data_IF_737626089578
#
_entry.id   IF_737626089578
#
_cell.length_a   1.000
_cell.length_b   1.000
_cell.length_c   1.000
_cell.angle_alpha   90.00
_cell.angle_beta   90.00
_cell.angle_gamma   90.00
#
_symmetry.space_group_name_H-M   'P 1'
#
loop_
_entity.id
_entity.type
_entity.pdbx_description
1 polymer ?
#
# COMPACT_ATOMS: atom_id res chain seq x y z
N UNK A 1 -5.59 -2.40 15.46
CA UNK A 1 -6.44 -3.32 15.82
C UNK A 1 -6.01 -4.65 16.49
N UNK A 2 -5.05 -5.07 16.85
CA UNK A 2 -4.46 -5.94 17.04
C UNK A 2 -4.40 -6.27 18.92
N UNK A 3 -4.58 -5.50 19.55
CA UNK A 3 -4.99 -5.04 20.89
C UNK A 3 -6.70 -5.54 21.29
N UNK A 4 -7.90 -4.91 20.35
CA UNK A 4 -9.21 -5.15 20.03
C UNK A 4 -9.55 -6.12 20.06
N UNK A 5 -8.72 -6.65 19.02
CA UNK A 5 -9.07 -8.57 18.58
C UNK A 5 -8.22 -9.35 19.59
N UNK A 6 -7.20 -9.14 20.30
CA UNK A 6 -6.93 -10.23 21.56
C UNK A 6 -7.99 -9.63 22.64
N UNK A 7 -8.60 -9.14 23.37
CA UNK A 7 -9.83 -8.69 24.03
C UNK A 7 -10.88 -9.15 23.48
N UNK A 8 -11.11 -8.97 22.44
CA UNK A 8 -12.37 -9.74 22.12
C UNK A 8 -11.95 -11.45 22.15
N UNK A 9 -11.45 -11.95 21.76
CA UNK A 9 -10.06 -13.53 21.51
C UNK A 9 -10.56 -13.76 22.88
N UNK A 10 -10.17 -13.08 23.91
CA UNK A 10 -9.66 -13.85 25.20
C UNK A 10 -11.30 -13.63 26.10
N UNK A 11 -12.39 -12.65 25.36
CA UNK A 11 -13.55 -12.66 26.22
C UNK A 11 -14.43 -14.36 26.40
N UNK A 12 -14.66 -13.97 27.50
CA UNK A 12 -15.31 -15.32 28.15
C UNK A 12 -16.38 -15.87 27.39
N UNK A 13 -17.63 -14.89 26.87
CA UNK A 13 -18.51 -15.40 26.19
C UNK A 13 -18.07 -15.74 24.64
N UNK A 14 -16.37 -15.86 24.34
CA UNK A 14 -16.29 -16.18 23.05
C UNK A 14 -17.42 -15.71 21.80
N UNK A 15 -17.58 -14.23 21.93
CA UNK A 15 -18.34 -13.58 20.84
C UNK A 15 -17.95 -14.01 19.46
N UNK A 16 -18.55 -14.29 18.21
CA UNK A 16 -18.84 -14.80 17.02
C UNK A 16 -18.34 -13.40 16.26
N UNK A 17 -17.26 -12.75 16.49
CA UNK A 17 -16.93 -11.50 16.13
C UNK A 17 -15.77 -11.68 15.04
N UNK A 18 -15.35 -11.15 14.11
CA UNK A 18 -14.26 -11.43 13.47
C UNK A 18 -13.77 -10.06 12.82
N UNK A 19 -12.24 -9.56 12.80
CA UNK A 19 -12.30 -8.22 12.70
C UNK A 19 -11.02 -8.69 11.05
N UNK A 20 -11.45 -7.52 10.22
CA UNK A 20 -10.64 -7.53 9.03
C UNK A 20 -9.86 -6.23 8.59
N UNK A 21 -8.47 -5.94 8.73
CA UNK A 21 -7.77 -4.93 8.32
C UNK A 21 -7.29 -4.36 6.55
N UNK A 22 -7.73 -3.90 6.72
CA UNK A 22 -7.66 -3.49 5.09
C UNK A 22 -6.34 -2.68 4.40
N UNK A 23 -5.59 -2.70 4.20
CA UNK A 23 -3.91 -2.17 3.63
C UNK A 23 -4.18 -1.79 2.21
N UNK A 24 -4.83 -0.74 2.07
CA UNK A 24 -5.03 -0.10 0.32
C UNK A 24 -4.06 0.50 0.32
N UNK A 25 -3.15 0.48 -1.05
CA UNK A 25 -1.94 1.07 -1.33
C UNK A 25 -2.20 2.30 -1.98
N UNK A 26 -2.93 2.22 -3.08
CA UNK A 26 -3.78 3.81 -3.60
C UNK A 26 -5.05 2.80 -4.57
N UNK A 27 -6.30 3.61 -4.50
CA UNK A 27 -7.08 3.51 -4.95
C UNK A 27 -8.10 5.08 -5.60
N UNK A 28 -7.71 4.94 -7.21
CA UNK A 28 -8.38 5.85 -7.82
C UNK A 28 -9.78 6.19 -7.91
N UNK A 29 -9.84 7.60 -6.40
CA UNK A 29 -11.64 7.45 -5.71
C UNK A 29 -11.68 9.42 -6.24
N UNK A 30 -10.20 9.43 -7.30
CA UNK A 30 -10.55 11.32 -7.59
C UNK A 30 -10.12 12.00 -6.94
N UNK A 31 -10.05 11.98 -5.17
CA UNK A 31 -9.29 12.38 -3.96
C UNK A 31 -7.60 13.05 -4.71
N UNK A 32 -7.06 11.75 -4.80
CA UNK A 32 -5.58 11.91 -4.89
C UNK A 32 -5.21 12.38 -6.14
N UNK A 33 -4.15 12.57 -6.57
CA UNK A 33 -3.03 12.52 -8.05
C UNK A 33 -2.57 11.50 -7.78
N UNK A 34 -2.84 10.46 -9.16
CA UNK A 34 -2.20 8.99 -9.11
C UNK A 34 -0.45 9.32 -8.99
N UNK A 35 0.05 8.78 -8.35
CA UNK A 35 1.72 8.72 -8.05
C UNK A 35 2.22 8.08 -9.45
N UNK A 36 2.78 8.61 -10.12
CA UNK A 36 3.87 7.72 -10.66
C UNK A 36 4.80 7.06 -10.45
N UNK A 37 4.79 5.91 -11.04
CA UNK A 37 5.58 4.66 -10.22
C UNK A 37 6.21 3.80 -11.54
N UNK A 38 7.34 3.25 -11.56
CA UNK A 38 8.11 2.60 -12.69
C UNK A 38 7.58 1.64 -13.23
N UNK A 39 6.44 0.50 -12.30
CA UNK A 39 5.67 -0.50 -12.75
C UNK A 39 4.57 -0.45 -12.29
N UNK A 40 3.94 0.74 -13.40
CA UNK A 40 2.24 0.98 -12.92
C UNK A 40 1.04 -0.53 -13.11
N UNK A 41 1.85 -1.92 -13.17
CA UNK A 41 1.22 -3.35 -12.87
C UNK A 41 0.92 -3.33 -11.26
N UNK A 42 2.03 -3.24 -10.90
CA UNK A 42 2.29 -3.24 -9.87
C UNK A 42 2.35 -1.93 -8.76
N UNK A 43 2.47 -1.22 -9.19
CA UNK A 43 1.97 -0.19 -7.62
C UNK A 43 0.56 1.34 -8.37
N UNK A 44 0.86 0.77 -9.63
CA UNK A 44 -0.37 1.90 -10.03
C UNK A 44 -1.95 1.60 -9.74
N UNK A 45 -2.75 2.34 -9.90
CA UNK A 45 -3.63 2.95 -9.13
C UNK A 45 -5.02 1.92 -9.33
N UNK A 46 -5.36 1.30 -8.21
CA UNK A 46 -6.58 0.14 -8.45
C UNK A 46 -8.20 1.20 -8.30
N UNK A 47 -8.97 0.83 -9.46
CA UNK A 47 -10.34 1.15 -8.76
C UNK A 47 -11.25 0.74 -7.86
N UNK A 48 -11.74 1.75 -7.36
CA UNK A 48 -12.96 1.93 -6.55
C UNK A 48 -13.39 0.43 -6.74
N UNK A 49 -14.19 0.02 -6.98
CA UNK A 49 -14.88 -1.55 -7.52
C UNK A 49 -13.78 -2.61 -7.35
N UNK A 50 -12.52 -2.85 -8.13
CA UNK A 50 -11.78 -3.52 -7.90
C UNK A 50 -11.36 -4.10 -5.78
N UNK A 51 -11.26 -2.18 -5.53
CA UNK A 51 -10.90 -2.34 -3.95
C UNK A 51 -12.05 -2.97 -2.76
N UNK A 52 -13.29 -2.64 -3.68
CA UNK A 52 -14.53 -3.03 -2.94
C UNK A 52 -14.87 -4.85 -2.56
N UNK A 53 -14.27 -5.02 -4.11
CA UNK A 53 -14.59 -6.20 -4.25
C UNK A 53 -13.77 -6.98 -3.17
N UNK A 54 -12.58 -6.65 -3.47
CA UNK A 54 -11.52 -7.35 -2.65
C UNK A 54 -11.76 -7.02 -1.35
N UNK A 55 -11.85 -6.13 -0.62
CA UNK A 55 -12.72 -5.84 0.59
C UNK A 55 -13.85 -6.83 1.27
N UNK A 56 -14.54 -6.94 0.11
CA UNK A 56 -15.73 -7.98 0.46
C UNK A 56 -15.36 -9.80 0.72
N UNK A 57 -14.36 -9.71 -0.52
CA UNK A 57 -13.72 -10.75 -0.27
C UNK A 57 -13.11 -11.41 0.73
N UNK A 58 -11.98 -10.34 1.24
CA UNK A 58 -11.48 -10.50 2.18
C UNK A 58 -12.31 -10.90 4.09
N UNK A 59 -13.42 -9.76 4.08
CA UNK A 59 -14.21 -10.14 4.97
C UNK A 59 -14.83 -11.65 4.72
N UNK A 60 -15.80 -11.60 3.73
CA UNK A 60 -16.10 -13.06 3.29
C UNK A 60 -15.05 -14.53 3.96
N UNK A 61 -13.59 -14.34 3.89
CA UNK A 61 -13.26 -15.06 4.34
C UNK A 61 -12.67 -15.19 5.15
N UNK A 62 -13.13 -14.40 6.11
CA UNK A 62 -12.29 -13.58 7.56
C UNK A 62 -10.82 -14.16 7.17
N UNK A 63 -10.06 -12.93 6.50
CA UNK A 63 -8.43 -13.04 6.04
C UNK A 63 -8.54 -11.87 7.66
N UNK A 64 -7.69 -12.02 8.76
CA UNK A 64 -6.96 -10.66 9.70
C UNK A 64 -6.34 -9.89 8.79
N UNK A 65 -5.66 -9.67 7.69
CA UNK A 65 -4.76 -8.86 7.18
C UNK A 65 -5.59 -8.71 5.49
N UNK A 66 -5.34 -7.86 5.24
CA UNK A 66 -5.71 -8.23 3.95
C UNK A 66 -4.84 -6.41 3.24
N UNK A 67 -3.82 -6.92 2.03
CA UNK A 67 -3.63 -5.56 1.44
C UNK A 67 -4.11 -5.41 0.24
N UNK A 68 -4.18 -4.22 -0.79
CA UNK A 68 -4.61 -3.68 -2.43
C UNK A 68 -3.51 -3.07 -2.94
N UNK A 69 -3.12 -3.59 -3.72
CA UNK A 69 -2.76 -5.14 -4.05
C UNK A 69 -2.12 -5.89 -2.85
N UNK A 70 -2.46 -7.62 -3.35
CA UNK A 70 -1.66 -8.46 -2.54
C UNK A 70 -0.08 -8.32 -2.32
N UNK A 71 0.33 -8.10 -3.15
CA UNK A 71 1.93 -8.47 -2.96
C UNK A 71 2.51 -7.52 -2.11
N UNK A 72 1.99 -6.74 -2.11
CA UNK A 72 2.84 -5.54 -0.78
C UNK A 72 2.50 -5.77 0.72
N UNK A 73 1.62 -6.97 0.65
CA UNK A 73 1.84 -7.39 2.03
C UNK A 73 2.95 -8.44 2.29
N UNK A 74 3.63 -8.65 0.97
CA UNK A 74 5.02 -9.94 0.98
C UNK A 74 5.62 -8.74 0.70
N UNK A 75 5.36 -7.43 -0.13
CA UNK A 75 6.84 -7.14 0.18
C UNK A 75 7.60 -6.06 1.52
N UNK A 76 6.53 -5.26 2.59
CA UNK A 76 5.97 -5.37 3.71
C UNK A 76 7.26 -6.31 4.63
N UNK A 77 6.49 -7.61 4.44
CA UNK A 77 6.89 -8.18 4.83
C UNK A 77 8.81 -8.56 4.70
N UNK A 78 9.16 -8.63 3.45
CA UNK A 78 10.30 -8.48 2.92
C UNK A 78 11.39 -7.72 3.29
N UNK A 79 10.77 -6.48 2.86
CA UNK A 79 10.98 -5.38 3.46
C UNK A 79 11.29 -4.79 5.25
N UNK A 80 11.09 -5.90 6.04
CA UNK A 80 11.30 -5.69 7.82
C UNK A 80 12.50 -7.01 7.92
N UNK A 81 12.44 -7.71 7.20
CA UNK A 81 13.73 -8.68 7.20
C UNK A 81 14.92 -8.05 6.65
N UNK A 82 15.25 -7.32 6.09
CA UNK A 82 15.99 -7.14 4.87
C UNK A 82 17.22 -6.05 6.05
N UNK A 83 18.22 -5.26 5.79
CA UNK A 83 18.70 -4.19 5.95
C UNK A 83 18.13 -2.83 5.40
N UNK A 84 18.20 -1.68 6.31
CA UNK A 84 17.02 -0.84 6.00
C UNK A 84 17.75 0.35 4.58
N UNK A 85 19.47 -0.32 4.15
CA UNK A 85 19.78 0.63 2.87
C UNK A 85 19.38 -0.97 2.00
N UNK A 86 19.12 -1.96 2.04
CA UNK A 86 18.49 -2.64 1.03
C UNK A 86 17.21 -2.39 0.78
N UNK A 87 16.29 -1.80 1.96
CA UNK A 87 15.23 -1.33 1.80
C UNK A 87 14.86 -0.07 0.74
N UNK A 88 15.95 0.57 1.09
CA UNK A 88 16.03 2.19 0.87
C UNK A 88 16.25 2.07 -1.12
N UNK A 89 17.35 1.02 -1.43
CA UNK A 89 17.54 0.60 -2.60
C UNK A 89 16.00 -0.02 -3.49
N UNK A 90 15.58 -1.16 -2.89
CA UNK A 90 14.58 -1.59 -4.06
C UNK A 90 13.34 0.00 -3.52
N UNK A 91 12.94 0.06 -2.64
CA UNK A 91 12.10 1.73 -3.14
C UNK A 91 12.65 2.93 -4.01
N UNK A 92 13.79 2.94 -4.13
CA UNK A 92 14.25 3.68 -5.31
C UNK A 92 13.93 3.57 -6.50
N UNK A 93 14.12 1.97 -6.80
CA UNK A 93 14.03 1.27 -8.29
C UNK A 93 12.29 1.07 -8.34
N UNK A 94 11.77 1.00 -7.28
CA UNK A 94 10.42 1.00 -7.76
C UNK A 94 9.60 2.42 -7.75
N UNK A 95 10.06 3.23 -7.58
CA UNK A 95 9.36 4.81 -7.36
C UNK A 95 10.42 5.65 -8.24
N UNK A 96 11.21 4.86 -9.65
CA UNK A 96 11.48 5.84 -10.54
C UNK A 96 11.89 7.29 -9.73
N UNK A 97 13.13 6.81 -8.62
CA UNK A 97 13.49 8.29 -8.52
C UNK A 97 14.48 8.99 -8.85
N UNK A 98 15.02 8.59 -9.89
CA UNK A 98 16.00 8.90 -10.93
C UNK A 98 14.97 9.71 -12.00
N UNK A 99 13.93 9.29 -12.43
CA UNK A 99 12.91 10.28 -12.96
C UNK A 99 12.72 11.46 -12.68
N UNK A 100 12.07 11.58 -11.08
CA UNK A 100 11.33 12.52 -10.41
C UNK A 100 12.37 13.62 -10.21
N UNK A 101 13.71 13.13 -10.13
CA UNK A 101 14.79 14.27 -9.67
C UNK A 101 15.10 15.20 -11.01
N UNK A 102 15.31 14.16 -12.23
CA UNK A 102 15.94 14.97 -13.22
C UNK A 102 14.56 15.72 -13.92
N UNK A 103 13.09 15.83 -13.58
CA UNK A 103 11.59 16.42 -13.80
C UNK A 103 12.05 17.48 -12.98
N UNK A 104 12.39 17.01 -11.71
CA UNK A 104 12.60 18.58 -10.93
C UNK A 104 13.34 19.58 -11.16
N UNK A 105 14.57 19.02 -11.38
CA UNK A 105 15.73 19.68 -11.50
C UNK A 105 15.71 20.40 -13.14
N UNK A 106 14.73 19.52 -14.17
CA UNK A 106 14.33 20.34 -15.28
C UNK A 106 13.62 21.74 -15.29
N UNK A 107 12.47 21.36 -14.35
CA UNK A 107 11.53 22.66 -13.81
C UNK A 107 12.36 23.44 -13.29
N UNK A 108 13.44 23.77 -12.33
CA UNK A 108 14.28 24.41 -12.10
C UNK A 108 15.10 24.72 -12.51
N UNK A 109 15.62 24.65 -13.56
CA UNK A 109 16.44 24.97 -14.50
C UNK A 109 15.55 26.20 -15.35
N UNK A 110 14.19 25.31 -15.68
CA UNK A 110 13.67 26.45 -16.55
C UNK A 110 12.93 27.59 -15.75
N UNK A 111 12.82 27.50 -14.25
CA UNK A 111 12.32 28.59 -13.77
C UNK A 111 13.35 29.91 -13.52
N UNK A 112 14.51 29.48 -13.66
CA UNK A 112 15.66 30.13 -13.44
C UNK A 112 16.15 30.69 -14.98
N UNK A 113 15.20 30.27 -15.74
CA UNK A 113 15.70 30.71 -17.53
C UNK A 113 14.34 32.13 -17.78
N UNK A 114 13.83 32.15 -16.95
CA UNK A 114 12.28 32.87 -17.00
C UNK A 114 12.60 34.22 -16.01
#
# INVERSE_FOLDING_TARGET
MEALHEEVRLHERKPNIHFTTIYPFYVDTGLAKDPKYRFPYLFGAVTPEYAAKEIIKAIRKNYTEYSIPRCLLFLNAINRIVPESVMWLILDFLADVDRKQKERNAIDLTNLTK
#
